data_IF_509810303788
#
_entry.id   IF_509810303788
#
_cell.length_a   1.000
_cell.length_b   1.000
_cell.length_c   1.000
_cell.angle_alpha   90.00
_cell.angle_beta   90.00
_cell.angle_gamma   90.00
#
_symmetry.space_group_name_H-M   'P 1'
#
loop_
_entity.id
_entity.type
_entity.pdbx_description
1 polymer ?
#
# COMPACT_ATOMS: atom_id res chain seq x y z
N UNK A 1 -79.24 2.33 13.24
CA UNK A 1 -78.20 3.68 14.04
C UNK A 1 -77.65 3.01 14.27
N UNK A 2 -76.33 2.92 13.92
CA UNK A 2 -75.14 2.87 14.20
C UNK A 2 -73.75 3.27 13.74
N UNK A 3 -73.45 3.83 15.13
CA UNK A 3 -72.24 5.12 15.22
C UNK A 3 -70.94 4.27 15.01
N UNK A 4 -70.33 4.12 14.14
CA UNK A 4 -68.44 3.83 13.80
C UNK A 4 -67.95 5.16 14.07
N UNK A 5 -66.68 5.07 14.51
CA UNK A 5 -65.81 6.01 15.16
C UNK A 5 -64.80 5.56 14.96
N UNK A 6 -63.83 6.10 14.65
CA UNK A 6 -62.23 5.97 14.87
C UNK A 6 -61.21 4.76 13.73
N UNK A 7 -60.32 5.41 13.34
CA UNK A 7 -58.96 6.07 13.72
C UNK A 7 -58.27 6.11 12.37
N UNK A 8 -57.93 7.60 11.85
CA UNK A 8 -56.73 7.55 11.04
C UNK A 8 -55.72 7.89 11.61
N UNK A 9 -54.71 6.85 11.25
CA UNK A 9 -53.43 6.78 12.24
C UNK A 9 -52.19 7.56 10.67
N UNK A 10 -52.03 8.85 10.78
CA UNK A 10 -51.30 9.57 10.21
C UNK A 10 -49.61 9.24 10.66
N UNK A 11 -49.21 8.40 10.06
CA UNK A 11 -47.58 8.11 10.51
C UNK A 11 -46.91 9.13 9.41
N UNK A 12 -46.87 10.55 10.32
CA UNK A 12 -45.85 11.37 10.28
C UNK A 12 -43.91 10.70 10.06
N UNK A 13 -43.67 10.63 8.88
CA UNK A 13 -41.85 9.79 8.98
C UNK A 13 -41.17 11.50 9.08
N UNK A 14 -41.44 11.76 10.29
CA UNK A 14 -40.27 12.75 10.63
C UNK A 14 -38.65 12.32 9.79
N UNK A 15 -38.29 12.56 8.64
CA UNK A 15 -36.56 12.43 8.20
C UNK A 15 -36.38 13.35 8.61
N UNK A 16 -35.47 12.42 10.09
CA UNK A 16 -34.62 13.63 10.28
C UNK A 16 -33.34 13.24 9.58
N UNK A 17 -32.97 13.89 8.77
CA UNK A 17 -31.38 14.36 7.61
C UNK A 17 -30.43 14.54 8.90
N UNK A 18 -30.15 13.33 9.69
CA UNK A 18 -29.10 14.10 10.41
C UNK A 18 -27.85 15.09 9.40
N UNK A 19 -27.77 15.66 9.64
CA UNK A 19 -26.55 16.42 9.10
C UNK A 19 -25.21 15.46 9.77
N UNK A 20 -24.86 14.66 9.16
CA UNK A 20 -23.25 14.02 9.18
C UNK A 20 -22.52 15.25 10.01
N UNK A 21 -22.47 15.66 10.74
CA UNK A 21 -21.21 16.84 11.02
C UNK A 21 -19.87 16.51 10.68
N UNK A 22 -19.31 17.47 9.71
CA UNK A 22 -18.20 17.17 8.72
C UNK A 22 -17.16 16.78 9.73
N UNK A 23 -16.32 15.34 9.37
CA UNK A 23 -15.20 15.25 10.36
C UNK A 23 -14.45 15.98 10.41
N UNK A 24 -13.58 16.27 11.54
CA UNK A 24 -12.51 16.99 11.53
C UNK A 24 -11.36 16.55 11.65
N UNK A 25 -10.22 17.03 10.89
CA UNK A 25 -8.87 15.95 11.20
C UNK A 25 -7.92 17.30 11.06
N UNK A 26 -7.00 16.95 12.54
CA UNK A 26 -5.68 17.39 12.39
C UNK A 26 -4.91 16.21 11.55
N UNK A 27 -3.47 17.07 11.33
CA UNK A 27 -2.65 16.30 10.95
C UNK A 27 -2.44 15.25 11.68
N UNK A 28 -2.27 15.08 12.66
CA UNK A 28 -2.08 13.03 13.63
C UNK A 28 -3.36 12.64 13.68
N UNK A 29 -4.75 13.07 13.63
CA UNK A 29 -5.98 12.96 13.59
C UNK A 29 -5.68 11.33 11.72
N UNK A 30 -5.52 12.90 11.02
CA UNK A 30 -5.33 12.17 9.58
C UNK A 30 -4.49 11.04 9.43
N UNK A 31 -3.35 10.84 10.06
CA UNK A 31 -2.32 10.03 10.45
C UNK A 31 -2.73 8.59 10.58
N UNK A 32 -3.24 8.95 11.98
CA UNK A 32 -4.17 7.77 13.35
C UNK A 32 -5.17 6.70 12.56
N UNK A 33 -5.84 7.75 11.52
CA UNK A 33 -7.21 7.38 10.68
C UNK A 33 -7.21 6.46 9.46
N UNK A 34 -5.77 7.18 8.98
CA UNK A 34 -5.45 6.34 7.69
C UNK A 34 -4.83 4.94 8.36
N UNK A 35 -4.06 5.10 9.51
CA UNK A 35 -2.89 3.56 10.00
C UNK A 35 -4.33 2.77 10.37
N UNK A 36 -5.56 2.50 9.93
CA UNK A 36 -6.13 1.93 10.66
C UNK A 36 -7.68 1.39 9.59
N UNK A 37 -7.90 2.75 8.73
CA UNK A 37 -8.64 2.56 7.62
C UNK A 37 -7.93 2.34 6.32
N UNK A 38 -6.76 2.53 5.75
CA UNK A 38 -6.11 2.57 4.76
C UNK A 38 -6.39 0.98 4.27
N UNK A 39 -7.03 0.68 2.46
CA UNK A 39 -7.38 0.27 1.85
C UNK A 39 -5.82 -1.22 1.96
N UNK A 40 -4.54 -0.40 1.53
CA UNK A 40 -3.19 -0.95 1.76
C UNK A 40 -2.81 -1.46 2.77
N UNK A 41 -2.95 -0.71 3.77
CA UNK A 41 -2.40 -1.87 5.32
C UNK A 41 -3.87 -3.05 5.97
N UNK A 42 -4.94 -2.56 5.36
CA UNK A 42 -5.77 -3.82 5.26
C UNK A 42 -5.29 -4.53 4.47
N UNK A 43 -4.88 -5.00 3.81
CA UNK A 43 -4.46 -5.99 2.50
C UNK A 43 -3.40 -6.46 3.14
N UNK A 44 -2.33 -5.41 3.66
CA UNK A 44 -0.94 -5.85 4.77
C UNK A 44 -1.24 -6.60 5.45
N UNK A 45 -2.30 -6.39 6.39
CA UNK A 45 -3.08 -7.01 7.53
C UNK A 45 -2.89 -8.53 7.11
N UNK A 46 -4.12 -8.57 6.29
CA UNK A 46 -4.46 -9.87 5.47
C UNK A 46 -3.55 -10.92 5.20
N UNK A 47 -2.34 -10.36 4.50
CA UNK A 47 -1.53 -11.19 3.69
C UNK A 47 -0.17 -11.86 5.02
N UNK A 48 -0.20 -10.81 6.34
CA UNK A 48 0.31 -11.40 7.84
C UNK A 48 -0.72 -12.81 7.86
N UNK A 49 -2.18 -12.67 7.72
CA UNK A 49 -2.77 -13.75 8.31
C UNK A 49 -2.44 -15.03 7.85
N UNK A 50 -2.70 -14.83 5.87
CA UNK A 50 -2.31 -15.42 4.98
C UNK A 50 -1.23 -16.11 5.34
N UNK A 51 0.22 -15.30 5.90
CA UNK A 51 1.65 -15.71 6.29
C UNK A 51 1.18 -16.58 7.58
N UNK A 52 0.44 -16.42 8.32
CA UNK A 52 0.39 -17.40 9.68
C UNK A 52 -0.75 -18.92 8.69
N UNK A 53 -1.43 -18.63 7.98
CA UNK A 53 -2.07 -20.03 7.74
C UNK A 53 -0.98 -20.73 6.81
N UNK A 54 0.46 -19.90 6.04
CA UNK A 54 0.68 -20.49 5.70
C UNK A 54 1.94 -21.61 6.51
N UNK A 55 2.40 -21.18 7.52
CA UNK A 55 2.42 -21.90 8.64
C UNK A 55 2.41 -22.91 9.00
N UNK A 56 0.59 -22.80 9.31
CA UNK A 56 0.22 -23.66 9.26
C UNK A 56 -0.64 -25.08 8.54
N UNK A 57 -0.32 -24.56 7.64
CA UNK A 57 -0.03 -25.42 6.08
C UNK A 57 1.16 -26.24 6.04
N UNK A 58 2.13 -25.62 6.26
CA UNK A 58 3.28 -26.32 6.23
C UNK A 58 3.81 -27.40 7.51
N UNK A 59 2.75 -26.55 9.09
CA UNK A 59 2.96 -27.48 9.72
C UNK A 59 2.00 -28.80 9.66
N UNK A 60 1.05 -29.01 8.85
CA UNK A 60 0.15 -30.21 8.79
C UNK A 60 0.35 -30.82 8.18
N UNK A 61 1.57 -30.69 7.47
CA UNK A 61 2.17 -31.84 6.32
C UNK A 61 3.16 -32.53 7.62
N UNK A 62 3.42 -32.41 8.45
CA UNK A 62 4.06 -33.20 9.43
C UNK A 62 3.06 -33.91 10.30
N UNK A 63 1.45 -33.85 10.19
CA UNK A 63 0.65 -34.42 10.92
C UNK A 63 -0.27 -35.43 10.41
N UNK A 64 -0.83 -36.43 10.56
CA UNK A 64 -1.18 -37.53 10.29
C UNK A 64 -2.74 -37.36 9.01
N UNK A 65 -2.53 -37.77 7.73
CA UNK A 65 -3.36 -36.98 6.59
C UNK A 65 -4.25 -38.76 6.82
N UNK A 66 -5.63 -38.31 6.34
CA UNK A 66 -6.34 -39.53 6.26
C UNK A 66 -7.00 -39.48 4.81
N UNK A 67 -6.87 -40.17 3.66
CA UNK A 67 -6.84 -40.56 2.55
C UNK A 67 -8.05 -41.96 2.16
N UNK A 68 -8.89 -41.23 1.75
CA UNK A 68 -10.08 -42.58 1.08
C UNK A 68 -9.96 -42.55 -0.45
N UNK A 69 -9.84 -43.89 -0.22
CA UNK A 69 -9.92 -44.02 -2.26
C UNK A 69 -10.95 -45.13 -2.64
N UNK A 70 -12.14 -45.19 -3.53
CA UNK A 70 -12.82 -45.80 -4.16
C UNK A 70 -12.46 -46.29 -5.35
N UNK A 71 -11.95 -47.42 -5.85
CA UNK A 71 -11.34 -47.38 -7.45
C UNK A 71 -12.43 -48.73 -7.57
N UNK A 72 -13.52 -48.54 -8.99
CA UNK A 72 -14.02 -49.55 -9.27
C UNK A 72 -13.34 -49.51 -10.72
N UNK A 73 -13.15 -50.98 -11.15
CA UNK A 73 -12.37 -51.25 -12.54
C UNK A 73 -13.48 -52.23 -12.65
N UNK A 74 -13.96 -51.94 -14.26
CA UNK A 74 -14.45 -53.28 -15.83
C UNK A 74 -13.06 -53.78 -16.46
N UNK A 75 -12.92 -54.85 -15.91
CA UNK A 75 -11.81 -55.57 -16.90
C UNK A 75 -12.61 -55.91 -18.47
N UNK A 76 -12.23 -54.82 -19.04
CA UNK A 76 -13.10 -55.36 -20.90
C UNK A 76 -12.56 -56.76 -21.20
N UNK A 77 -11.16 -56.88 -20.93
CA UNK A 77 -10.25 -57.84 -21.56
C UNK A 77 -9.54 -58.39 -20.07
N UNK A 78 -9.65 -59.67 -19.54
CA UNK A 78 -8.90 -60.05 -18.21
C UNK A 78 -7.43 -60.31 -18.59
N UNK A 79 -6.71 -60.08 -17.90
CA UNK A 79 -5.11 -60.12 -18.26
C UNK A 79 -4.77 -61.64 -17.96
N UNK A 80 -4.00 -62.02 -19.18
CA UNK A 80 -3.43 -63.76 -18.94
C UNK A 80 -2.00 -63.94 -18.46
N UNK A 81 -2.44 -64.82 -17.14
CA UNK A 81 -1.08 -65.35 -17.43
C UNK A 81 -0.50 -66.31 -17.84
N UNK A 82 0.78 -66.81 -18.41
CA UNK A 82 1.29 -68.21 -18.79
C UNK A 82 1.85 -68.30 -17.91
N UNK A 83 1.87 -69.88 -18.32
CA UNK A 83 2.61 -70.93 -17.20
C UNK A 83 3.33 -71.68 -18.21
N UNK A 84 4.39 -71.32 -18.23
CA UNK A 84 5.44 -72.08 -20.04
C UNK A 84 4.42 -71.59 -20.80
N UNK A 85 5.21 -72.47 -22.07
CA UNK A 85 4.85 -72.11 -23.74
C UNK A 85 3.42 -72.23 -23.98
N UNK A 86 2.95 -72.89 -23.43
CA UNK A 86 1.55 -73.73 -23.25
C UNK A 86 0.31 -73.78 -22.85
N UNK A 87 0.40 -72.93 -21.15
CA UNK A 87 -0.63 -73.13 -20.47
C UNK A 87 -1.24 -71.47 -20.44
N UNK A 88 -2.12 -70.73 -20.59
CA UNK A 88 -2.31 -70.10 -20.49
C UNK A 88 -3.78 -70.33 -19.61
N UNK A 89 -3.99 -68.91 -18.85
CA UNK A 89 -5.24 -68.58 -17.43
C UNK A 89 -5.68 -67.24 -17.52
N UNK A 90 -6.76 -66.94 -17.54
CA UNK A 90 -7.48 -65.55 -17.15
C UNK A 90 -7.16 -65.18 -15.76
N UNK A 91 -6.48 -64.28 -15.57
CA UNK A 91 -6.31 -63.88 -14.59
C UNK A 91 -7.14 -62.57 -14.00
N UNK A 92 -7.89 -62.30 -12.26
CA UNK A 92 -8.22 -62.07 -11.95
C UNK A 92 -9.63 -61.87 -12.18
N UNK A 93 -10.47 -61.22 -11.51
CA UNK A 93 -12.37 -61.02 -12.25
C UNK A 93 -12.80 -59.82 -13.21
N UNK A 94 -13.52 -60.13 -13.50
CA UNK A 94 -13.94 -58.98 -14.56
C UNK A 94 -14.45 -57.61 -13.95
N UNK A 95 -15.10 -57.77 -12.83
CA UNK A 95 -15.45 -56.43 -11.76
C UNK A 95 -14.56 -56.68 -10.54
N UNK A 96 -14.13 -55.77 -10.32
CA UNK A 96 -13.10 -55.10 -9.10
C UNK A 96 -13.16 -54.12 -8.61
N UNK A 97 -13.71 -54.02 -7.39
CA UNK A 97 -14.24 -52.68 -6.33
C UNK A 97 -12.68 -52.54 -4.81
N UNK A 98 -12.22 -51.48 -4.66
CA UNK A 98 -11.46 -51.48 -3.56
C UNK A 98 -11.93 -50.18 -2.91
N UNK A 99 -12.24 -50.19 -1.22
CA UNK A 99 -12.40 -49.33 -1.15
C UNK A 99 -11.10 -48.93 -0.10
N UNK A 100 -10.53 -48.30 0.08
CA UNK A 100 -8.88 -48.03 0.68
C UNK A 100 -9.03 -46.91 1.44
N UNK A 101 -9.03 -46.94 3.17
CA UNK A 101 -8.50 -46.15 3.84
C UNK A 101 -7.30 -45.83 4.35
N UNK A 102 -6.53 -44.74 3.76
CA UNK A 102 -4.79 -44.72 4.40
C UNK A 102 -4.88 -43.59 5.45
N UNK A 103 -4.05 -43.48 6.43
CA UNK A 103 -3.70 -42.33 7.25
C UNK A 103 -2.79 -42.62 7.41
N UNK A 104 -1.49 -41.59 6.91
CA UNK A 104 -0.23 -41.50 6.52
C UNK A 104 0.67 -40.02 7.90
N UNK A 105 1.72 -40.44 8.14
CA UNK A 105 1.93 -39.15 9.31
C UNK A 105 3.84 -39.44 8.72
N UNK A 106 4.06 -37.96 8.47
CA UNK A 106 5.91 -37.96 8.22
C UNK A 106 6.38 -37.62 9.58
N UNK A 107 7.30 -38.78 9.90
CA UNK A 107 7.87 -38.86 11.30
C UNK A 107 9.31 -37.59 11.52
N UNK A 108 9.93 -37.60 9.93
CA UNK A 108 11.14 -37.24 9.54
C UNK A 108 11.00 -36.78 7.90
N UNK A 109 11.95 -35.29 7.95
CA UNK A 109 12.48 -34.87 6.41
C UNK A 109 13.43 -33.86 7.24
N UNK A 110 14.47 -33.74 6.65
CA UNK A 110 14.72 -32.20 6.64
C UNK A 110 14.47 -31.29 5.41
N UNK A 111 14.07 -31.56 4.64
CA UNK A 111 13.57 -30.36 3.24
C UNK A 111 11.83 -29.79 4.27
N UNK A 112 11.27 -31.07 5.30
CA UNK A 112 10.41 -30.21 5.53
C UNK A 112 10.64 -29.47 6.92
N UNK A 113 11.47 -30.16 7.85
CA UNK A 113 11.96 -28.95 9.32
C UNK A 113 12.37 -27.29 8.83
N UNK A 114 13.39 -27.48 7.49
CA UNK A 114 13.49 -26.47 6.78
C UNK A 114 12.48 -25.16 6.24
N UNK A 115 11.54 -26.23 5.81
CA UNK A 115 10.60 -25.63 4.52
C UNK A 115 9.57 -25.06 6.07
N UNK A 116 9.62 -25.06 7.02
CA UNK A 116 8.61 -24.68 8.55
C UNK A 116 9.56 -23.53 9.30
N UNK A 117 11.03 -23.58 8.80
CA UNK A 117 12.06 -22.10 9.61
C UNK A 117 11.42 -21.54 7.93
N UNK A 118 11.87 -21.44 7.18
CA UNK A 118 11.41 -20.48 5.83
C UNK A 118 9.92 -19.94 5.98
N UNK A 119 8.91 -20.47 6.31
CA UNK A 119 7.26 -19.87 6.37
C UNK A 119 7.52 -19.30 7.60
N UNK A 120 8.38 -19.52 8.93
CA UNK A 120 8.15 -18.02 10.09
C UNK A 120 9.10 -17.39 9.35
N UNK A 121 10.14 -17.36 8.84
CA UNK A 121 10.86 -15.94 8.58
C UNK A 121 10.16 -15.63 7.52
N UNK A 122 9.32 -15.84 6.41
CA UNK A 122 8.62 -15.16 5.44
C UNK A 122 7.53 -14.31 6.39
N UNK A 123 6.50 -15.21 7.35
CA UNK A 123 5.74 -14.50 8.12
C UNK A 123 6.94 -12.93 8.46
N UNK A 124 7.73 -12.86 9.29
CA UNK A 124 8.26 -12.15 9.64
C UNK A 124 8.95 -10.68 8.43
N UNK A 125 8.91 -11.44 7.42
CA UNK A 125 8.98 -10.07 6.26
C UNK A 125 7.86 -9.39 6.52
N UNK A 126 6.98 -10.41 5.79
CA UNK A 126 5.35 -9.97 5.91
C UNK A 126 4.91 -9.10 6.74
N UNK A 127 5.37 -8.91 8.08
CA UNK A 127 5.06 -8.30 9.19
C UNK A 127 6.05 -6.67 9.09
N UNK A 128 7.37 -7.33 8.62
CA UNK A 128 8.35 -5.95 8.38
C UNK A 128 7.67 -5.18 6.96
N UNK A 129 7.21 -5.72 5.87
CA UNK A 129 6.54 -5.23 4.59
C UNK A 129 4.99 -4.44 5.14
N UNK A 130 4.57 -4.58 6.27
CA UNK A 130 3.43 -3.96 6.71
C UNK A 130 3.97 -2.44 7.14
N UNK A 131 5.18 -2.66 8.33
CA UNK A 131 5.56 -1.75 8.34
C UNK A 131 6.19 -0.56 7.62
N UNK A 132 7.19 -1.25 6.87
CA UNK A 132 7.58 -0.29 5.49
C UNK A 132 6.08 0.33 4.69
N UNK A 133 4.78 -0.44 4.63
CA UNK A 133 3.75 0.15 4.31
C UNK A 133 3.22 1.65 5.40
N UNK A 134 3.24 1.40 6.24
CA UNK A 134 2.58 2.27 7.45
C UNK A 134 3.53 3.26 7.53
N UNK A 135 5.15 3.54 7.11
CA UNK A 135 5.64 4.55 7.31
C UNK A 135 5.58 5.02 5.59
N UNK A 136 5.97 4.43 4.68
CA UNK A 136 5.28 5.30 3.44
C UNK A 136 4.02 5.79 3.39
N UNK A 137 3.57 5.20 3.65
CA UNK A 137 1.58 5.94 4.26
C UNK A 137 1.42 7.03 5.42
N UNK A 138 2.09 7.12 5.84
CA UNK A 138 2.40 8.83 6.70
C UNK A 138 3.23 9.12 6.17
N UNK A 139 3.95 9.16 5.24
CA UNK A 139 4.45 9.74 4.24
C UNK A 139 3.58 10.88 3.32
N UNK A 140 3.00 9.84 2.85
CA UNK A 140 1.95 10.36 1.61
C UNK A 140 0.82 10.64 2.23
N UNK A 141 0.39 10.93 3.79
CA UNK A 141 -0.82 11.16 4.22
C UNK A 141 -0.15 12.81 4.55
N UNK A 142 0.72 13.09 5.12
CA UNK A 142 1.41 14.47 5.02
C UNK A 142 1.40 15.06 3.85
N UNK A 143 1.94 14.62 2.89
CA UNK A 143 2.77 15.45 1.60
C UNK A 143 0.79 15.50 0.97
N UNK A 144 -0.28 14.69 0.85
CA UNK A 144 -1.21 15.31 0.67
C UNK A 144 -2.35 15.98 1.74
N UNK A 145 -2.15 16.09 3.00
CA UNK A 145 -2.93 16.76 3.87
C UNK A 145 -1.57 18.42 3.77
N UNK A 146 -0.21 18.56 3.29
CA UNK A 146 0.05 19.77 3.22
C UNK A 146 -0.52 20.35 1.82
N UNK A 147 -0.61 19.07 0.27
CA UNK A 147 -1.03 19.84 -0.99
C UNK A 147 -2.25 20.38 -0.16
N UNK A 148 -3.30 20.02 0.58
CA UNK A 148 -4.98 20.76 0.64
C UNK A 148 -4.31 21.84 1.29
N UNK A 149 -3.46 22.22 2.13
CA UNK A 149 -3.50 23.30 3.11
C UNK A 149 -3.01 24.07 2.17
N UNK A 150 -2.15 23.84 0.85
CA UNK A 150 -1.27 24.90 0.62
C UNK A 150 -2.31 25.29 -0.68
N UNK A 151 -3.24 24.82 -1.27
CA UNK A 151 -4.15 24.82 -2.11
C UNK A 151 -5.07 25.76 -1.55
N UNK A 152 -5.44 25.33 -0.37
CA UNK A 152 -6.28 26.40 0.56
C UNK A 152 -5.67 27.93 0.78
N UNK A 153 -4.71 27.84 1.03
CA UNK A 153 -3.76 28.97 1.17
C UNK A 153 -3.73 29.81 -0.40
N UNK A 154 -3.45 29.07 -0.97
CA UNK A 154 -3.89 29.82 -2.45
C UNK A 154 -4.63 30.26 -3.13
N UNK A 155 -5.89 29.43 -2.48
CA UNK A 155 -6.98 30.36 -3.29
C UNK A 155 -7.64 31.31 -1.84
N UNK A 156 -7.13 31.35 -1.27
CA UNK A 156 -7.23 32.62 0.05
C UNK A 156 -6.85 33.67 -0.44
N UNK A 157 -5.48 33.88 -1.53
CA UNK A 157 -4.62 34.27 -1.69
C UNK A 157 -5.34 35.51 -3.10
N UNK A 158 -5.64 34.43 -3.86
CA UNK A 158 -6.50 34.70 -4.77
C UNK A 158 -7.85 35.59 -4.87
N UNK A 159 -7.79 34.87 -3.97
CA UNK A 159 -9.75 36.11 -3.32
C UNK A 159 -9.59 37.19 -2.72
N UNK A 160 -7.91 37.55 -2.22
CA UNK A 160 -7.82 38.73 -1.71
C UNK A 160 -7.25 39.68 -2.87
N UNK A 161 -6.87 38.81 -3.99
CA UNK A 161 -6.21 39.43 -4.60
C UNK A 161 -7.46 39.67 -5.78
N UNK A 162 -8.26 38.78 -6.28
CA UNK A 162 -9.84 39.28 -6.74
C UNK A 162 -10.44 40.48 -6.12
N UNK A 163 -10.80 40.70 -4.83
CA UNK A 163 -10.97 41.49 -4.01
C UNK A 163 -10.39 42.71 -4.68
N UNK A 164 -9.08 42.73 -4.41
CA UNK A 164 -7.94 44.01 -4.80
C UNK A 164 -8.19 44.68 -6.02
N UNK A 165 -7.56 43.61 -6.95
CA UNK A 165 -8.15 43.88 -8.49
C UNK A 165 -9.64 44.49 -8.87
N UNK A 166 -10.74 44.09 -8.27
CA UNK A 166 -12.17 44.44 -7.82
C UNK A 166 -12.45 46.31 -7.99
N UNK A 167 -11.58 46.31 -6.75
CA UNK A 167 -11.46 47.87 -5.53
C UNK A 167 -10.38 48.61 -6.98
N UNK A 168 -9.43 48.02 -7.29
CA UNK A 168 -8.55 49.02 -8.81
C UNK A 168 -9.10 49.27 -9.40
N UNK A 169 -9.77 48.49 -10.19
CA UNK A 169 -11.20 48.56 -11.35
C UNK A 169 -11.92 49.55 -11.13
N UNK A 170 -12.64 49.50 -9.95
CA UNK A 170 -13.69 50.09 -9.55
C UNK A 170 -12.94 51.58 -9.59
N UNK A 171 -12.12 52.08 -9.12
CA UNK A 171 -11.06 53.24 -8.59
C UNK A 171 -10.80 53.79 -10.22
N UNK A 172 -10.10 53.34 -10.67
CA UNK A 172 -9.80 53.23 -12.53
C UNK A 172 -10.63 53.77 -13.26
N UNK A 173 -11.92 53.00 -13.04
CA UNK A 173 -13.37 53.58 -13.52
C UNK A 173 -14.01 54.98 -13.42
N UNK A 174 -13.81 54.99 -11.85
CA UNK A 174 -14.28 56.62 -11.94
C UNK A 174 -13.24 57.83 -12.54
N UNK A 175 -11.95 57.43 -12.26
CA UNK A 175 -11.05 58.44 -12.59
C UNK A 175 -11.03 58.52 -14.30
N UNK A 176 -11.29 57.45 -14.95
CA UNK A 176 -11.79 57.84 -16.05
C UNK A 176 -12.98 58.36 -16.60
N UNK A 177 -14.41 58.46 -15.93
CA UNK A 177 -15.55 58.97 -15.78
C UNK A 177 -15.13 60.34 -15.80
N UNK A 178 -14.21 60.72 -14.58
CA UNK A 178 -14.00 62.08 -14.45
C UNK A 178 -13.32 62.93 -15.41
N UNK A 179 -12.54 62.00 -16.87
CA UNK A 179 -12.04 62.45 -17.85
C UNK A 179 -10.39 62.29 -16.73
N UNK A 180 -9.98 62.20 -16.44
CA UNK A 180 -8.81 61.99 -15.47
C UNK A 180 -7.82 60.73 -16.37
N UNK A 181 -8.27 59.49 -16.58
CA UNK A 181 -7.43 58.58 -16.89
C UNK A 181 -8.11 58.07 -18.45
N UNK A 182 -7.35 56.93 -18.76
CA UNK A 182 -7.37 56.21 -20.29
C UNK A 182 -8.74 55.45 -20.13
N UNK A 183 -9.50 55.18 -21.49
CA UNK A 183 -10.29 54.05 -21.73
C UNK A 183 -9.13 52.65 -21.67
N UNK A 184 -7.90 52.40 -22.52
CA UNK A 184 -7.17 51.52 -22.07
C UNK A 184 -6.45 51.29 -21.04
N UNK A 185 -6.24 51.83 -19.68
CA UNK A 185 -6.53 51.67 -18.50
C UNK A 185 -7.53 50.70 -17.60
N UNK A 186 -9.35 50.86 -18.42
CA UNK A 186 -9.86 50.72 -17.69
C UNK A 186 -9.76 49.01 -18.05
N UNK A 187 -9.81 48.93 -19.67
CA UNK A 187 -9.50 47.24 -20.29
C UNK A 187 -8.65 46.65 -19.71
N UNK A 188 -7.70 47.22 -19.72
CA UNK A 188 -6.72 45.87 -19.18
C UNK A 188 -6.58 46.06 -17.76
N UNK A 189 -7.38 46.58 -16.88
CA UNK A 189 -7.34 46.58 -15.39
C UNK A 189 -8.76 45.26 -16.04
N UNK A 190 -9.90 45.15 -16.38
CA UNK A 190 -10.79 44.28 -16.67
C UNK A 190 -10.13 43.12 -17.07
N UNK A 191 -9.29 42.81 -18.11
CA UNK A 191 -8.41 41.95 -18.86
C UNK A 191 -7.89 40.48 -17.31
N UNK A 192 -7.04 41.71 -16.77
CA UNK A 192 -6.41 41.05 -15.50
C UNK A 192 -7.21 41.06 -14.19
N UNK A 193 -8.63 41.18 -14.40
CA UNK A 193 -9.23 40.99 -13.42
C UNK A 193 -9.87 39.44 -13.55
N UNK A 194 -10.45 39.37 -14.91
CA UNK A 194 -11.09 38.02 -15.51
C UNK A 194 -9.52 37.18 -15.32
N UNK A 195 -8.71 37.50 -15.46
CA UNK A 195 -7.90 36.17 -15.60
C UNK A 195 -7.44 36.01 -13.63
N UNK A 196 -7.83 36.83 -13.11
CA UNK A 196 -7.75 36.64 -11.94
C UNK A 196 -9.05 35.58 -11.07
N UNK A 197 -10.27 36.07 -11.90
CA UNK A 197 -11.39 35.20 -11.33
C UNK A 197 -11.32 33.57 -12.32
N UNK A 198 -10.65 33.70 -12.94
CA UNK A 198 -10.40 32.49 -13.90
C UNK A 198 -9.20 31.23 -12.78
N UNK A 199 -8.18 31.82 -12.36
CA UNK A 199 -7.30 31.53 -11.72
C UNK A 199 -7.80 30.82 -10.06
N UNK A 200 -8.61 32.33 -9.61
CA UNK A 200 -9.31 32.02 -8.35
C UNK A 200 -10.66 30.48 -8.43
N UNK A 201 -11.13 30.51 -9.65
CA UNK A 201 -12.14 29.23 -10.01
C UNK A 201 -11.41 28.28 -10.12
N UNK A 202 -10.41 28.06 -10.63
CA UNK A 202 -9.31 27.04 -11.03
C UNK A 202 -8.49 26.54 -9.73
N UNK A 203 -7.93 27.00 -8.84
CA UNK A 203 -7.34 27.38 -7.48
C UNK A 203 -8.59 26.33 -6.67
N UNK A 204 -9.84 27.03 -6.74
CA UNK A 204 -10.78 26.65 -6.13
C UNK A 204 -11.40 24.83 -6.41
N UNK A 205 -11.43 24.33 -7.43
CA UNK A 205 -11.63 23.01 -8.15
C UNK A 205 -9.72 22.17 -7.63
N UNK A 206 -8.77 22.83 -7.31
CA UNK A 206 -7.29 21.74 -7.20
C UNK A 206 -7.85 22.08 -5.84
N UNK A 207 -8.10 22.62 -4.62
CA UNK A 207 -8.49 22.49 -3.60
C UNK A 207 -9.52 20.90 -3.22
N UNK A 208 -10.32 21.04 -3.82
CA UNK A 208 -11.21 19.99 -3.67
C UNK A 208 -10.63 18.55 -4.60
N UNK A 209 -9.88 18.66 -5.62
CA UNK A 209 -9.19 17.61 -6.33
C UNK A 209 -8.06 17.57 -4.97
N UNK A 210 -7.45 18.15 -4.52
CA UNK A 210 -6.41 17.78 -3.68
C UNK A 210 -6.91 17.22 -1.93
N UNK A 211 -8.13 17.31 -1.74
CA UNK A 211 -8.88 17.08 -0.34
C UNK A 211 -9.43 15.85 -0.65
N UNK A 212 -9.96 15.53 -2.41
CA UNK A 212 -10.20 14.33 -2.84
C UNK A 212 -9.39 13.31 -2.52
N UNK A 213 -7.91 13.54 -3.09
CA UNK A 213 -7.02 12.58 -2.98
C UNK A 213 -6.96 12.44 -1.46
N UNK A 214 -6.67 13.54 -0.55
CA UNK A 214 -6.42 13.00 0.89
C UNK A 214 -7.52 11.86 1.36
N UNK A 215 -8.50 11.79 1.19
CA UNK A 215 -9.85 11.34 1.51
C UNK A 215 -9.09 9.93 1.09
N UNK A 216 -8.81 9.49 -0.21
CA UNK A 216 -8.64 8.29 -1.16
C UNK A 216 -7.87 7.64 -0.21
N UNK A 217 -6.39 8.18 -0.17
CA UNK A 217 -4.93 7.73 0.94
C UNK A 217 -5.60 7.56 1.97
N UNK A 218 -6.69 8.72 2.81
CA UNK A 218 -6.94 8.45 4.15
C UNK A 218 -7.63 6.97 4.34
N UNK A 219 -8.19 6.56 3.20
CA UNK A 219 -9.50 5.10 3.32
C UNK A 219 -10.81 5.60 3.38
N UNK A 220 -11.04 7.17 3.27
CA UNK A 220 -12.38 8.01 3.93
C UNK A 220 -13.29 7.76 2.39
N UNK A 221 -14.39 7.30 2.63
CA UNK A 221 -15.29 7.62 1.57
C UNK A 221 -15.49 8.81 1.05
N UNK A 222 -15.78 9.48 -0.29
CA UNK A 222 -15.27 10.59 -1.06
C UNK A 222 -16.68 10.76 -0.27
N UNK A 223 -17.71 10.91 -0.97
CA UNK A 223 -18.95 11.04 -0.10
C UNK A 223 -19.19 12.41 1.44
N UNK A 224 -18.17 11.53 1.95
CA UNK A 224 -17.90 12.43 3.34
C UNK A 224 -17.57 13.61 3.69
N UNK A 225 -18.01 14.44 4.08
CA UNK A 225 -17.69 15.89 4.16
C UNK A 225 -16.24 15.58 5.32
N UNK A 226 -15.10 16.34 4.89
CA UNK A 226 -13.90 16.58 5.91
C UNK A 226 -13.08 17.72 5.62
N UNK A 227 -13.34 18.46 7.17
CA UNK A 227 -12.39 19.54 7.63
C UNK A 227 -11.42 19.64 7.79
N UNK A 228 -9.87 20.18 7.55
CA UNK A 228 -8.59 20.32 8.03
C UNK A 228 -8.58 21.03 8.80
N UNK A 229 -7.81 20.97 10.34
CA UNK A 229 -7.63 21.68 11.35
C UNK A 229 -6.28 22.51 11.58
N UNK A 230 -5.72 21.55 10.98
CA UNK A 230 -4.15 22.65 11.32
C UNK A 230 -3.69 23.28 10.27
N UNK A 231 -2.97 24.12 10.66
CA UNK A 231 -2.56 25.55 9.84
C UNK A 231 -1.51 25.14 9.11
N UNK A 232 -0.90 25.92 8.17
CA UNK A 232 0.72 25.93 7.17
C UNK A 232 1.73 26.09 8.07
N UNK A 233 1.48 26.97 9.18
CA UNK A 233 2.63 27.47 10.10
C UNK A 233 3.01 26.49 10.99
N UNK A 234 1.87 25.69 11.72
CA UNK A 234 2.02 24.91 12.42
C UNK A 234 2.87 23.55 11.82
N UNK A 235 2.70 23.07 10.73
CA UNK A 235 2.86 21.75 9.95
C UNK A 235 4.63 22.39 9.66
N UNK A 236 4.58 23.42 9.36
CA UNK A 236 6.33 23.77 9.03
C UNK A 236 6.98 24.45 10.14
N UNK A 237 6.70 24.44 11.77
CA UNK A 237 7.47 24.72 12.70
C UNK A 237 7.35 23.86 13.94
N UNK A 238 6.81 22.67 13.70
CA UNK A 238 6.46 21.41 14.60
C UNK A 238 8.19 20.95 14.86
N UNK A 239 8.96 21.22 13.37
CA UNK A 239 10.61 20.12 13.79
C UNK A 239 11.58 20.89 13.19
N UNK A 240 11.68 22.28 13.04
CA UNK A 240 12.64 22.98 12.54
C UNK A 240 13.92 22.70 13.26
N UNK A 241 13.85 22.05 14.53
CA UNK A 241 14.82 22.44 15.32
C UNK A 241 16.55 21.46 15.57
N UNK A 242 16.15 20.16 15.03
CA UNK A 242 17.25 19.03 14.90
C UNK A 242 17.38 17.88 13.79
N UNK A 243 17.73 18.68 12.77
CA UNK A 243 18.34 17.41 11.62
C UNK A 243 19.89 18.02 11.61
N UNK A 244 20.60 17.26 12.30
CA UNK A 244 21.62 17.65 11.85
C UNK A 244 22.25 16.33 10.80
N UNK A 245 23.28 16.45 10.08
CA UNK A 245 23.82 15.17 8.89
C UNK A 245 24.03 14.04 9.38
N UNK A 246 24.11 13.47 10.66
CA UNK A 246 24.48 12.51 11.68
C UNK A 246 23.85 11.91 12.53
N UNK A 247 23.19 13.23 13.12
CA UNK A 247 22.26 12.33 14.21
C UNK A 247 20.66 12.51 13.63
N UNK A 248 21.41 10.85 13.62
CA UNK A 248 19.28 9.76 13.74
C UNK A 248 19.41 8.99 12.78
N UNK A 249 20.14 8.27 11.78
CA UNK A 249 20.44 7.16 10.69
C UNK A 249 20.75 6.71 11.39
N UNK A 250 20.92 5.41 11.49
CA UNK A 250 21.06 4.03 11.58
C UNK A 250 20.55 3.05 10.94
N UNK A 251 21.67 2.83 10.15
CA UNK A 251 21.48 1.88 8.82
C UNK A 251 20.60 0.84 9.22
N UNK A 252 21.40 0.47 10.38
CA UNK A 252 20.85 -1.34 10.97
C UNK A 252 19.46 -1.46 11.99
N UNK A 253 18.64 -0.51 12.22
CA UNK A 253 17.23 -0.26 12.24
C UNK A 253 16.16 0.24 11.16
N UNK A 254 16.90 0.73 9.90
CA UNK A 254 15.96 0.66 8.99
C UNK A 254 15.37 -0.50 8.26
N UNK A 255 14.06 0.05 8.02
CA UNK A 255 13.15 -1.02 7.51
C UNK A 255 13.72 -1.58 6.25
N UNK A 256 14.47 -0.95 4.73
CA UNK A 256 14.74 -1.67 4.08
C UNK A 256 15.96 -2.58 4.09
N UNK A 257 17.09 -1.96 4.69
CA UNK A 257 17.91 -2.68 5.53
C UNK A 257 17.39 -3.98 6.32
N UNK A 258 16.64 -4.00 7.09
CA UNK A 258 16.05 -5.20 7.49
C UNK A 258 15.50 -5.97 6.69
N UNK A 259 14.69 -5.74 6.06
CA UNK A 259 14.32 -6.35 5.00
C UNK A 259 15.14 -7.14 3.92
N UNK A 260 16.09 -6.16 3.37
CA UNK A 260 17.21 -7.08 3.12
C UNK A 260 17.96 -8.44 3.32
N UNK A 261 18.24 -7.88 4.62
CA UNK A 261 18.99 -8.74 5.68
C UNK A 261 17.60 -9.99 5.95
N UNK A 262 16.77 -9.86 6.34
CA UNK A 262 15.92 -10.94 6.10
C UNK A 262 16.14 -11.91 5.00
N UNK A 263 15.63 -10.99 3.97
CA UNK A 263 15.90 -12.00 2.90
C UNK A 263 17.06 -12.37 2.33
N UNK A 264 18.27 -12.24 2.93
CA UNK A 264 19.46 -12.82 3.01
C UNK A 264 19.01 -14.15 3.78
N UNK A 265 18.78 -14.15 4.71
CA UNK A 265 18.63 -15.48 6.08
C UNK A 265 17.35 -16.41 5.02
N UNK A 266 16.38 -16.01 4.44
CA UNK A 266 15.72 -16.66 3.44
C UNK A 266 16.17 -17.80 2.91
N UNK A 267 17.43 -17.16 1.22
CA UNK A 267 18.05 -17.52 0.62
C UNK A 267 19.13 -18.71 1.49
N UNK A 268 19.65 -17.84 2.67
CA UNK A 268 20.60 -19.10 3.35
C UNK A 268 19.40 -20.37 4.01
N UNK A 269 18.16 -21.06 4.34
CA UNK A 269 17.59 -21.31 4.54
C UNK A 269 17.09 -22.26 3.52
N UNK A 270 16.56 -21.71 2.17
CA UNK A 270 16.69 -21.99 1.11
C UNK A 270 17.77 -22.89 0.42
N UNK A 271 18.92 -22.42 0.98
CA UNK A 271 20.53 -23.68 0.61
C UNK A 271 20.04 -24.56 1.47
N UNK A 272 19.95 -24.59 2.57
CA UNK A 272 19.99 -25.33 3.48
C UNK A 272 18.69 -26.42 3.57
N UNK A 273 17.91 -26.12 2.59
CA UNK A 273 16.83 -26.75 2.56
C UNK A 273 16.89 -27.75 1.99
N UNK A 274 17.46 -27.18 0.01
CA UNK A 274 17.82 -27.68 -0.87
C UNK A 274 18.81 -28.89 -0.44
N UNK A 275 20.17 -28.82 0.31
CA UNK A 275 20.72 -29.54 1.32
C UNK A 275 20.12 -30.56 2.12
N UNK A 276 19.24 -30.19 2.66
CA UNK A 276 18.63 -31.47 3.53
C UNK A 276 17.55 -31.91 2.65
N UNK A 277 17.35 -32.03 0.91
CA UNK A 277 16.95 -33.29 0.27
C UNK A 277 17.33 -34.51 0.31
N UNK A 278 19.31 -34.28 0.75
CA UNK A 278 19.58 -35.35 0.25
C UNK A 278 19.69 -36.67 1.67
N UNK A 279 18.90 -36.36 2.61
CA UNK A 279 18.52 -36.87 4.11
C UNK A 279 17.58 -37.69 3.85
N UNK A 280 17.84 -38.97 4.17
CA UNK A 280 16.23 -39.78 4.38
C UNK A 280 15.18 -39.21 4.87
N UNK A 281 13.99 -39.49 4.50
CA UNK A 281 12.62 -38.95 4.58
C UNK A 281 12.30 -40.49 5.40
N UNK A 282 11.45 -40.53 7.21
CA UNK A 282 10.70 -41.38 7.46
C UNK A 282 9.54 -41.25 7.63
N UNK A 283 8.74 -42.16 7.55
CA UNK A 283 6.90 -41.97 7.27
C UNK A 283 6.33 -42.99 8.21
N UNK A 284 5.63 -43.28 8.35
CA UNK A 284 4.26 -43.90 8.71
C UNK A 284 3.20 -44.21 8.37
N UNK A 285 2.42 -45.39 7.92
CA UNK A 285 1.46 -45.42 7.32
C UNK A 285 0.31 -46.43 7.93
N UNK A 286 -0.89 -46.33 7.77
CA UNK A 286 -2.11 -47.42 8.51
C UNK A 286 -2.79 -47.15 7.13
N UNK A 287 -2.67 -48.49 6.66
CA UNK A 287 -4.01 -48.75 5.18
C UNK A 287 -5.08 -49.73 5.82
N UNK A 288 -6.15 -49.72 5.29
CA UNK A 288 -7.38 -50.54 5.54
C UNK A 288 -7.87 -50.94 3.95
N UNK A 289 -7.65 -52.10 3.97
CA UNK A 289 -8.68 -51.69 2.60
C UNK A 289 -9.41 -52.81 2.59
N UNK A 290 -10.44 -53.17 1.63
CA UNK A 290 -11.53 -53.74 1.11
C UNK A 290 -11.73 -54.06 -0.07
N UNK A 291 -11.59 -55.36 -0.62
CA UNK A 291 -11.54 -55.92 -1.76
C UNK A 291 -12.58 -56.62 -2.32
N UNK A 292 -13.66 -55.62 -3.20
CA UNK A 292 -14.01 -57.09 -3.63
C UNK A 292 -14.18 -56.99 -5.26
N UNK A 293 -13.90 -58.82 -5.44
CA UNK A 293 -13.66 -59.00 -7.02
C UNK A 293 -14.77 -60.10 -7.84
N UNK A 294 -15.16 -59.87 -8.58
CA UNK A 294 -15.87 -60.90 -9.07
C UNK A 294 -16.34 -60.87 -10.53
N UNK A 295 -16.78 -62.34 -11.09
CA UNK A 295 -17.03 -62.06 -12.80
C UNK A 295 -18.69 -61.98 -12.90
N UNK A 296 -19.83 -61.86 -11.72
CA UNK A 296 -21.35 -61.98 -11.35
C UNK A 296 -21.55 -60.69 -11.98
N UNK A 297 -23.00 -60.88 -12.12
CA UNK A 297 -23.85 -59.67 -12.57
C UNK A 297 -24.17 -58.63 -10.93
N UNK A 298 -24.05 -58.85 -10.20
CA UNK A 298 -23.57 -58.26 -8.55
C UNK A 298 -22.71 -58.31 -8.22
N UNK A 299 -22.21 -57.55 -7.80
CA UNK A 299 -20.60 -56.99 -6.77
C UNK A 299 -20.83 -57.24 -5.18
N UNK A 300 -22.19 -57.33 -4.73
CA UNK A 300 -22.35 -56.83 -3.20
C UNK A 300 -22.85 -58.27 -2.60
N UNK A 301 -23.74 -58.65 -3.74
CA UNK A 301 -24.51 -60.13 -3.35
C UNK A 301 -24.05 -61.70 -2.69
N UNK A 302 -22.39 -61.80 -2.09
CA UNK A 302 -21.89 -63.04 -2.12
C UNK A 302 -20.64 -62.04 -0.93
N UNK A 303 -20.94 -62.48 0.37
CA UNK A 303 -20.02 -62.07 1.35
C UNK A 303 -18.73 -62.59 0.97
N UNK A 304 -18.62 -64.11 0.17
CA UNK A 304 -17.51 -64.88 -0.11
C UNK A 304 -16.46 -64.06 -0.71
N UNK A 305 -17.32 -62.61 -1.57
CA UNK A 305 -16.22 -61.95 -2.63
C UNK A 305 -15.70 -60.36 -2.24
N UNK A 306 -15.52 -60.38 -0.29
CA UNK A 306 -15.18 -59.85 0.20
C UNK A 306 -14.00 -59.81 1.46
N UNK A 307 -12.67 -59.35 0.65
CA UNK A 307 -11.45 -59.35 1.40
C UNK A 307 -10.77 -58.09 2.09
N UNK A 308 -10.85 -57.73 3.40
CA UNK A 308 -10.57 -56.87 4.19
C UNK A 308 -9.26 -57.08 4.61
N UNK A 309 -8.56 -56.37 4.45
CA UNK A 309 -6.71 -56.21 4.98
C UNK A 309 -6.56 -54.99 5.71
N UNK A 310 -5.77 -54.89 6.58
CA UNK A 310 -5.36 -53.77 7.00
C UNK A 310 -3.32 -54.10 7.36
N UNK A 311 -3.09 -52.79 6.82
CA UNK A 311 -1.47 -52.83 6.92
C UNK A 311 -0.73 -52.10 8.10
N UNK A 312 -0.28 -51.74 8.89
CA UNK A 312 0.70 -50.78 9.02
C UNK A 312 1.95 -50.96 9.12
N UNK A 313 2.84 -49.79 8.89
CA UNK A 313 4.16 -49.83 8.36
C UNK A 313 4.76 -48.62 8.20
N UNK A 314 6.30 -48.32 8.26
CA UNK A 314 7.40 -48.07 8.09
C UNK A 314 7.84 -47.33 6.89
N UNK A 315 7.98 -46.16 6.19
CA UNK A 315 8.62 -46.05 5.28
C UNK A 315 9.80 -45.27 5.63
N UNK A 316 10.80 -45.94 4.64
CA UNK A 316 12.10 -44.55 4.70
C UNK A 316 12.83 -44.94 3.01
N UNK A 317 12.78 -43.90 2.85
CA UNK A 317 13.23 -43.22 1.64
C UNK A 317 14.43 -42.54 1.65
N UNK A 318 15.51 -43.70 1.38
CA UNK A 318 16.98 -42.99 0.92
C UNK A 318 17.22 -42.44 -0.34
N UNK A 319 17.63 -41.07 -0.70
CA UNK A 319 17.87 -40.70 -2.05
C UNK A 319 19.49 -41.17 -2.18
N UNK A 320 19.37 -42.49 -2.98
CA UNK A 320 21.23 -42.28 -3.04
C UNK A 320 21.54 -41.92 -4.17
N UNK A 321 21.02 -41.88 -5.95
CA UNK A 321 21.83 -41.20 -6.50
C UNK A 321 20.51 -40.00 -7.63
N UNK A 322 20.48 -39.12 -8.12
CA UNK A 322 19.79 -38.30 -8.35
C UNK A 322 20.59 -37.70 -9.80
N UNK A 323 21.60 -38.40 -10.88
CA UNK A 323 22.26 -38.21 -11.86
C UNK A 323 22.53 -36.13 -11.89
N UNK A 324 23.77 -36.41 -10.50
CA UNK A 324 23.81 -34.93 -10.41
C UNK A 324 22.38 -33.72 -10.11
N UNK A 325 21.33 -33.60 -10.51
CA UNK A 325 20.11 -32.80 -9.84
C UNK A 325 20.23 -32.26 -8.77
N UNK A 326 20.72 -32.91 -7.98
CA UNK A 326 20.24 -32.29 -6.36
C UNK A 326 21.72 -31.17 -5.85
N UNK A 327 23.13 -31.72 -6.68
CA UNK A 327 24.20 -31.08 -7.06
C UNK A 327 23.87 -29.42 -7.16
N UNK A 328 23.27 -29.24 -8.61
CA UNK A 328 22.58 -28.16 -9.60
C UNK A 328 21.99 -27.66 -8.71
N UNK A 329 20.80 -28.23 -7.90
CA UNK A 329 19.83 -27.38 -7.27
C UNK A 329 20.40 -26.58 -6.00
N UNK A 330 21.39 -27.18 -5.45
CA UNK A 330 21.82 -26.56 -4.26
C UNK A 330 23.02 -25.42 -4.72
N UNK A 331 23.31 -25.41 -6.20
CA UNK A 331 24.59 -24.32 -6.53
C UNK A 331 23.29 -23.41 -6.48
N UNK A 332 22.29 -23.36 -7.32
CA UNK A 332 21.50 -22.63 -7.23
C UNK A 332 21.41 -22.00 -6.77
N UNK A 333 20.57 -22.51 -5.14
CA UNK A 333 20.17 -21.61 -4.06
C UNK A 333 21.64 -21.08 -3.62
N UNK A 334 22.48 -21.51 -3.64
CA UNK A 334 23.81 -20.84 -3.48
C UNK A 334 23.86 -19.12 -4.25
N UNK A 335 24.13 -19.14 -5.63
CA UNK A 335 23.59 -17.86 -6.61
C UNK A 335 22.92 -17.20 -6.13
N UNK A 336 21.58 -17.30 -5.59
CA UNK A 336 20.43 -16.76 -5.03
C UNK A 336 20.76 -16.03 -3.43
N UNK A 337 21.86 -17.12 -2.75
CA UNK A 337 22.06 -16.31 -1.40
C UNK A 337 23.41 -14.79 -1.98
N UNK A 338 23.99 -15.44 -3.00
CA UNK A 338 25.43 -14.74 -2.95
C UNK A 338 24.43 -12.94 -4.05
N UNK A 339 23.17 -13.23 -4.64
CA UNK A 339 22.20 -11.89 -5.09
C UNK A 339 21.72 -11.31 -4.13
N UNK A 340 21.41 -12.06 -3.09
CA UNK A 340 20.55 -11.30 -1.78
C UNK A 340 21.64 -10.72 -0.93
N UNK A 341 23.02 -11.28 -0.95
CA UNK A 341 24.35 -10.54 -0.19
C UNK A 341 24.29 -9.21 -0.94
N UNK A 342 24.60 -9.59 -2.32
CA UNK A 342 24.81 -8.52 -3.29
C UNK A 342 23.83 -7.03 -3.18
N UNK A 343 22.55 -7.67 -3.31
CA UNK A 343 21.26 -6.61 -3.18
C UNK A 343 21.12 -5.83 -1.79
N UNK A 344 21.65 -6.29 -0.72
CA UNK A 344 21.19 -6.06 0.69
C UNK A 344 23.29 -5.05 0.69
N UNK A 345 23.81 -5.34 0.24
CA UNK A 345 24.99 -3.64 0.14
C UNK A 345 24.61 -3.28 -0.83
N UNK A 346 24.03 -3.46 -1.85
CA UNK A 346 23.52 -2.02 -2.66
C UNK A 346 22.69 -1.59 -2.48
N UNK A 347 21.27 -2.38 -1.41
CA UNK A 347 20.51 -1.18 -0.47
C UNK A 347 20.76 -0.62 0.50
N UNK A 348 22.25 -1.17 1.35
CA UNK A 348 22.68 -0.37 2.39
C UNK A 348 23.46 0.81 1.57
N UNK A 349 24.15 0.90 0.58
CA UNK A 349 24.74 2.16 -0.49
C UNK A 349 23.26 2.87 -0.97
N UNK A 350 22.65 2.57 -1.43
CA UNK A 350 20.97 3.33 -1.56
C UNK A 350 20.64 4.37 -0.39
N UNK A 351 20.56 3.42 0.71
CA UNK A 351 19.98 4.41 1.77
C UNK A 351 21.05 5.56 2.42
N UNK A 352 22.34 5.19 2.45
CA UNK A 352 23.44 6.40 2.48
C UNK A 352 23.07 7.09 1.75
N UNK A 353 23.09 6.91 0.55
CA UNK A 353 22.72 8.14 -0.93
C UNK A 353 21.62 8.37 -0.73
N UNK A 354 20.66 8.12 -0.15
CA UNK A 354 19.19 8.66 0.11
C UNK A 354 19.12 9.52 0.99
N UNK A 355 19.35 9.27 1.71
CA UNK A 355 19.69 10.17 3.35
C UNK A 355 20.46 11.73 2.84
N UNK A 356 21.77 11.52 1.91
CA UNK A 356 22.41 12.25 1.95
C UNK A 356 22.04 13.20 0.64
N UNK A 357 20.95 12.89 -0.06
CA UNK A 357 20.20 14.06 -0.69
C UNK A 357 19.00 14.10 -0.62
N UNK A 358 18.61 13.52 0.28
CA UNK A 358 17.28 14.17 1.16
C UNK A 358 17.14 15.49 2.22
N UNK A 359 18.95 14.99 2.94
CA UNK A 359 19.67 16.38 3.66
C UNK A 359 19.25 17.58 2.74
N UNK A 360 20.54 17.49 1.67
CA UNK A 360 20.26 18.63 0.58
C UNK A 360 19.11 19.28 -0.04
N UNK A 361 18.64 18.18 -0.07
CA UNK A 361 17.24 18.91 -0.41
C UNK A 361 16.24 19.27 0.65
N UNK A 362 16.21 18.91 1.81
CA UNK A 362 15.76 19.80 2.65
C UNK A 362 16.10 21.37 2.79
N UNK A 363 17.70 21.76 2.97
CA UNK A 363 18.39 22.57 3.21
C UNK A 363 18.18 23.75 2.27
N UNK A 364 18.27 23.29 1.19
CA UNK A 364 18.13 23.69 -0.37
C UNK A 364 16.31 24.33 -0.74
N UNK A 365 15.42 23.74 0.08
CA UNK A 365 14.15 24.15 0.18
C UNK A 365 13.71 24.50 1.61
N UNK A 366 14.70 24.73 2.51
CA UNK A 366 14.49 25.17 3.83
C UNK A 366 15.05 27.01 3.08
N UNK A 367 16.03 27.13 2.84
CA UNK A 367 16.48 28.52 2.44
C UNK A 367 15.66 29.34 1.37
N UNK A 368 15.02 28.24 0.40
CA UNK A 368 13.87 28.88 -0.50
C UNK A 368 13.36 28.98 0.11
N UNK A 369 12.53 28.46 0.87
CA UNK A 369 11.35 29.04 1.61
C UNK A 369 11.52 30.32 2.53
N UNK A 370 12.52 30.34 3.36
CA UNK A 370 13.76 31.36 4.09
C UNK A 370 12.92 33.14 2.97
N UNK A 371 13.65 33.05 1.47
CA UNK A 371 13.88 33.77 0.91
C UNK A 371 12.75 34.30 0.07
N UNK A 372 11.84 32.99 -0.21
CA UNK A 372 10.49 33.23 -0.53
C UNK A 372 9.76 34.00 0.55
N UNK A 373 9.48 33.96 1.34
CA UNK A 373 9.02 34.64 2.44
C UNK A 373 9.00 36.05 2.74
N UNK A 374 10.72 36.30 2.57
CA UNK A 374 10.96 37.73 2.30
C UNK A 374 10.28 38.66 1.61
N UNK A 375 10.75 37.83 0.07
CA UNK A 375 10.48 38.38 -1.34
C UNK A 375 8.81 38.64 -1.08
N UNK A 376 7.99 37.98 -0.75
CA UNK A 376 6.54 38.23 -0.21
C UNK A 376 6.49 39.38 -0.16
N UNK A 377 6.96 39.74 1.29
CA UNK A 377 6.77 40.70 2.48
C UNK A 377 7.56 41.90 1.60
N UNK A 378 8.74 41.82 1.01
CA UNK A 378 9.36 43.40 0.06
C UNK A 378 7.81 43.39 -0.98
N UNK A 379 7.74 42.80 -1.98
CA UNK A 379 7.03 42.86 -2.88
C UNK A 379 5.67 43.39 -2.64
N UNK A 380 5.31 43.13 -1.34
CA UNK A 380 3.70 43.71 -0.88
C UNK A 380 3.91 44.85 -0.76
N UNK A 381 4.84 45.20 0.21
CA UNK A 381 5.36 46.84 0.63
C UNK A 381 5.61 47.86 -0.83
N UNK A 382 6.11 47.29 -1.78
CA UNK A 382 6.25 47.67 -2.96
C UNK A 382 4.99 48.03 -3.88
N UNK A 383 4.02 46.77 -3.96
CA UNK A 383 2.63 46.83 -4.05
C UNK A 383 1.85 48.27 -4.08
N UNK A 384 1.62 48.24 -2.72
CA UNK A 384 1.01 49.18 -1.84
C UNK A 384 1.65 50.84 -2.10
N UNK A 385 3.05 51.01 -1.95
CA UNK A 385 3.38 52.04 -2.50
C UNK A 385 3.27 52.42 -3.65
N UNK A 386 3.39 51.34 -4.77
CA UNK A 386 2.86 51.51 -6.19
C UNK A 386 1.39 52.32 -6.41
N UNK A 387 0.37 51.33 -5.41
CA UNK A 387 -0.89 51.15 -5.86
C UNK A 387 -0.90 53.13 -4.74
N UNK A 388 -0.70 53.85 -4.23
CA UNK A 388 -0.53 55.27 -3.73
C UNK A 388 -0.13 55.75 -4.16
N UNK A 389 1.03 55.50 -5.35
CA UNK A 389 1.54 56.65 -6.46
C UNK A 389 0.50 57.08 -7.26
N UNK A 390 0.46 55.46 -7.34
CA UNK A 390 -0.80 55.69 -8.82
C UNK A 390 -1.79 56.31 -8.58
N UNK A 391 -2.63 56.46 -8.01
CA UNK A 391 -3.73 57.14 -7.39
C UNK A 391 -4.02 58.94 -7.07
N UNK A 392 -2.65 59.14 -6.77
CA UNK A 392 -2.25 60.42 -6.68
C UNK A 392 -1.48 61.11 -7.87
N UNK A 393 -1.72 60.04 -8.68
CA UNK A 393 -1.34 60.48 -10.21
C UNK A 393 0.70 60.46 -10.14
N UNK A 394 0.88 60.06 -9.82
CA UNK A 394 2.25 60.18 -9.43
C UNK A 394 3.42 58.56 -10.37
N UNK A 395 2.54 58.05 -10.78
CA UNK A 395 2.74 56.61 -11.63
C UNK A 395 1.51 56.69 -12.55
N UNK A 396 2.28 55.41 -13.66
CA UNK A 396 1.67 55.04 -14.65
C UNK A 396 0.64 53.70 -14.79
N UNK A 397 -0.36 53.68 -15.02
CA UNK A 397 -1.13 52.39 -14.82
C UNK A 397 -0.31 50.72 -15.10
N UNK A 398 0.89 50.86 -16.45
CA UNK A 398 1.48 49.89 -16.51
C UNK A 398 2.74 49.79 -15.17
N UNK A 399 3.06 50.82 -14.20
CA UNK A 399 3.92 50.53 -13.37
C UNK A 399 3.21 49.65 -12.09
N UNK A 400 1.63 50.43 -12.03
CA UNK A 400 1.05 49.15 -11.04
C UNK A 400 0.71 47.79 -11.31
N UNK A 401 0.64 47.86 -12.37
CA UNK A 401 0.46 46.76 -13.10
C UNK A 401 1.41 45.54 -12.99
N UNK A 402 2.57 46.37 -13.30
CA UNK A 402 3.87 45.30 -13.13
C UNK A 402 4.46 44.85 -11.99
N UNK A 403 4.25 45.60 -11.14
CA UNK A 403 4.07 45.60 -9.64
C UNK A 403 3.37 44.35 -8.61
N UNK A 404 2.36 44.89 -9.40
CA UNK A 404 1.10 43.62 -8.78
C UNK A 404 1.33 42.52 -9.17
N UNK A 405 1.80 42.63 -10.42
CA UNK A 405 2.14 40.74 -11.32
C UNK A 405 3.43 40.73 -10.29
N UNK A 406 4.56 40.98 -10.13
CA UNK A 406 5.69 40.68 -9.30
C UNK A 406 5.37 40.14 -7.77
N UNK A 407 4.44 40.53 -7.70
CA UNK A 407 3.95 40.52 -6.09
C UNK A 407 3.06 39.38 -6.46
N UNK A 408 1.90 38.71 -6.96
CA UNK A 408 1.54 37.43 -7.97
C UNK A 408 2.72 36.66 -7.80
N UNK A 409 3.74 36.80 -8.71
CA UNK A 409 4.65 35.89 -8.87
C UNK A 409 5.56 35.62 -7.31
N UNK A 410 5.76 36.51 -6.60
CA UNK A 410 6.13 36.13 -5.00
C UNK A 410 5.45 35.34 -4.30
N UNK A 411 4.29 35.88 -4.33
CA UNK A 411 3.12 35.19 -3.74
C UNK A 411 3.30 33.31 -4.09
N UNK A 412 3.10 33.37 -5.20
CA UNK A 412 2.57 31.85 -6.10
C UNK A 412 4.42 31.09 -5.77
N UNK A 413 5.87 31.67 -5.65
CA UNK A 413 7.05 31.24 -5.52
C UNK A 413 7.46 30.81 -4.01
N UNK A 414 6.39 31.75 -2.78
CA UNK A 414 6.19 31.40 -1.60
C UNK A 414 5.70 30.11 -1.50
N UNK A 415 4.25 29.83 -2.06
CA UNK A 415 3.06 28.65 -1.86
C UNK A 415 4.05 27.32 -2.06
N UNK A 416 5.03 27.60 -3.43
CA UNK A 416 5.30 26.87 -3.87
C UNK A 416 6.56 26.02 -2.84
N UNK A 417 7.55 27.15 -2.49
CA UNK A 417 8.73 26.55 -1.32
C UNK A 417 8.08 26.33 -0.29
N UNK A 418 7.20 26.81 0.53
CA UNK A 418 6.43 25.85 1.38
C UNK A 418 5.91 24.43 1.54
N UNK A 419 5.41 24.11 0.16
CA UNK A 419 5.01 22.66 -0.25
C UNK A 419 6.40 21.66 -0.59
N UNK A 420 7.37 22.36 -0.97
CA UNK A 420 8.61 21.96 -1.32
C UNK A 420 9.48 21.92 -0.29
N UNK A 421 9.13 22.26 0.89
CA UNK A 421 10.09 22.44 2.19
C UNK A 421 9.26 21.23 3.24
N UNK A 422 8.01 20.85 3.12
CA UNK A 422 7.25 20.13 4.01
C UNK A 422 7.49 18.90 3.18
N UNK A 423 7.61 18.79 2.09
CA UNK A 423 7.57 17.15 1.20
C UNK A 423 8.96 17.03 1.03
N UNK A 424 10.35 17.56 1.47
CA UNK A 424 11.59 17.62 1.36
C UNK A 424 11.52 16.78 3.00
N UNK A 425 11.35 17.71 3.80
CA UNK A 425 11.28 17.67 5.37
C UNK A 425 10.69 16.01 5.35
N UNK A 426 9.49 15.34 5.32
CA UNK A 426 8.69 14.26 5.14
C UNK A 426 9.66 13.50 4.37
N UNK A 427 10.36 13.51 3.03
CA UNK A 427 11.27 12.64 2.04
C UNK A 427 12.83 12.23 3.24
N UNK A 428 12.93 13.38 4.03
CA UNK A 428 13.94 13.33 4.80
C UNK A 428 14.03 12.00 6.25
N UNK A 429 12.52 12.57 6.68
CA UNK A 429 12.14 11.46 7.67
C UNK A 429 11.96 10.18 7.87
N UNK A 430 11.91 10.21 6.28
CA UNK A 430 11.48 8.70 5.47
C UNK A 430 12.81 8.01 5.69
N UNK A 431 13.98 8.88 4.70
CA UNK A 431 14.67 7.95 4.19
C UNK A 431 15.35 7.98 6.31
N UNK A 432 15.32 8.51 6.61
CA UNK A 432 16.41 8.12 8.52
C UNK A 432 15.49 7.53 9.14
N UNK A 433 14.50 6.65 8.52
CA UNK A 433 13.77 5.64 9.15
C UNK A 433 13.13 6.26 10.61
N UNK A 434 12.05 7.27 10.80
CA UNK A 434 12.34 8.12 11.78
C UNK A 434 10.65 8.12 12.28
N UNK A 435 9.48 7.46 11.52
CA UNK A 435 8.26 7.40 11.50
C UNK A 435 7.60 6.06 12.00
#
# INVERSE_FOLDING_TARGET
MRKTLKFVFLLIFSVHFAQEKPLRFSLQEAIDYTLTHNYDLLIAANNIEKAQKKIWENTAIGLPQINGNVDYNYNINRPLIFLGDTLKFEAGQQKTLAANVQASQLLFSGSYLVGLQSAKAFKQISVMSKEKAESELKQAVINAYAAVIIAGENLKILEKNVKTGEKNLHDIKEIYKAGLGEEQAVDQMSYNLLSLKSAKDYATRQRENALNSLKFIMGLNQNKAAVLTTSLEEIIQEDLIEIHENKGFNLKNHIDYRLAKHQVTLNELQVKHQKSMALPTLSTFLQHSHNWSTNDASLFNKFENHYPSTIWGLRLEVPIFSSLQRRAKTQQAKIELENAEIERTKTEQKLIQEVKNAYLNYENALERYQINRQRVELTRKIFGKEQIKYFEGLSSNMDLTNTEFQMYEAENEYISSALELITSKTALYQALGKY
#
